data_IF_791149609271
#
_entry.id   IF_791149609271
#
_cell.length_a   1.000
_cell.length_b   1.000
_cell.length_c   1.000
_cell.angle_alpha   90.00
_cell.angle_beta   90.00
_cell.angle_gamma   90.00
#
_symmetry.space_group_name_H-M   'P 1'
#
loop_
_entity.id
_entity.type
_entity.pdbx_description
1 polymer ?
#
# COMPACT_ATOMS: atom_id res chain seq x y z
N UNK A 1 2.51 9.75 -15.90
CA UNK A 1 3.26 9.86 -14.77
C UNK A 1 4.06 10.99 -13.75
N UNK A 2 3.87 11.35 -13.28
CA UNK A 2 4.24 12.90 -12.77
C UNK A 2 5.43 13.11 -12.79
N UNK A 3 6.88 12.41 -13.04
CA UNK A 3 8.26 12.56 -13.27
C UNK A 3 8.32 13.14 -14.62
N UNK A 4 7.36 12.47 -15.48
CA UNK A 4 7.68 12.40 -17.14
C UNK A 4 6.62 13.53 -17.71
N UNK A 5 5.76 14.02 -16.69
CA UNK A 5 4.88 15.02 -16.93
C UNK A 5 5.63 16.31 -15.88
N UNK A 6 6.27 16.47 -15.25
CA UNK A 6 6.92 17.57 -14.98
C UNK A 6 6.48 17.99 -13.78
N UNK A 7 5.62 17.23 -13.20
CA UNK A 7 4.39 17.43 -11.90
C UNK A 7 5.17 17.30 -10.71
N UNK A 8 6.43 16.78 -10.44
CA UNK A 8 7.23 15.81 -10.06
C UNK A 8 9.08 15.69 -9.98
N UNK A 9 9.70 15.76 -9.50
CA UNK A 9 11.08 15.56 -9.77
C UNK A 9 11.91 14.73 -8.50
N UNK A 10 12.90 14.01 -8.82
CA UNK A 10 13.68 13.77 -7.77
C UNK A 10 13.84 13.95 -6.51
N UNK A 11 14.17 15.45 -6.55
CA UNK A 11 14.52 16.57 -5.69
C UNK A 11 13.56 16.83 -4.80
N UNK A 12 11.85 16.23 -4.89
CA UNK A 12 10.94 16.29 -4.48
C UNK A 12 11.06 15.08 -3.17
N UNK A 13 11.52 14.09 -3.49
CA UNK A 13 11.84 12.96 -2.50
C UNK A 13 13.17 12.98 -1.62
N UNK A 14 14.22 13.28 -2.75
CA UNK A 14 15.46 13.27 -2.22
C UNK A 14 16.50 14.46 -2.19
N UNK A 15 17.71 14.81 -1.20
CA UNK A 15 18.74 15.56 -1.56
C UNK A 15 19.43 15.42 -1.97
N UNK A 16 19.91 16.04 -2.74
CA UNK A 16 21.30 15.35 -4.01
C UNK A 16 22.76 15.96 -3.01
N UNK A 17 22.68 17.19 -2.25
CA UNK A 17 23.69 17.43 -1.52
C UNK A 17 23.59 15.99 -0.03
N UNK A 18 23.04 15.17 0.20
CA UNK A 18 22.71 14.11 1.07
C UNK A 18 21.93 14.61 2.45
N UNK A 19 20.59 13.72 2.18
CA UNK A 19 19.28 13.59 2.78
C UNK A 19 19.59 12.65 3.97
N UNK A 20 18.94 13.16 5.22
CA UNK A 20 19.15 12.44 6.42
C UNK A 20 18.60 11.20 6.29
N UNK A 21 17.82 10.80 5.22
CA UNK A 21 17.03 9.36 5.47
C UNK A 21 18.10 8.67 4.68
N UNK A 22 17.59 7.25 4.46
CA UNK A 22 18.09 6.21 3.33
C UNK A 22 18.62 6.86 1.90
N UNK A 23 19.06 6.08 1.37
CA UNK A 23 18.68 6.85 0.21
C UNK A 23 19.08 8.37 -0.44
N UNK A 24 19.46 8.92 0.52
CA UNK A 24 19.35 10.32 0.59
C UNK A 24 17.94 11.01 0.30
N UNK A 25 17.17 10.44 1.18
CA UNK A 25 15.99 11.14 1.56
C UNK A 25 15.52 12.21 2.16
N UNK A 26 14.68 13.11 2.01
CA UNK A 26 15.02 14.71 2.57
C UNK A 26 14.67 14.36 4.19
N UNK A 27 13.60 13.57 4.53
CA UNK A 27 13.30 13.10 6.04
C UNK A 27 14.22 11.67 6.46
N UNK A 28 14.23 11.74 7.64
CA UNK A 28 14.82 10.23 8.12
C UNK A 28 14.24 9.40 7.98
N UNK A 29 13.11 8.87 7.87
CA UNK A 29 12.49 7.86 7.52
C UNK A 29 11.85 7.84 6.06
N UNK A 30 11.53 6.59 5.14
CA UNK A 30 10.49 6.48 4.03
C UNK A 30 9.16 7.24 4.28
N UNK A 31 8.56 6.57 5.41
CA UNK A 31 7.59 7.05 5.78
C UNK A 31 7.59 9.20 6.22
N UNK A 32 7.94 8.88 6.33
CA UNK A 32 8.19 10.72 6.88
C UNK A 32 7.92 11.55 5.45
N UNK A 33 9.02 10.72 4.91
CA UNK A 33 9.35 11.40 3.28
C UNK A 33 7.67 11.85 2.59
N UNK A 34 7.03 10.30 2.97
CA UNK A 34 5.55 10.11 2.20
C UNK A 34 4.90 11.08 2.67
N UNK A 35 4.84 11.24 4.10
CA UNK A 35 4.14 12.05 4.71
C UNK A 35 4.15 13.48 4.59
N UNK A 36 5.14 13.83 3.69
CA UNK A 36 5.20 15.69 2.95
C UNK A 36 4.03 15.94 2.32
N UNK A 37 3.50 14.83 1.24
CA UNK A 37 2.60 14.70 0.89
C UNK A 37 0.81 13.99 1.34
N UNK A 38 1.55 12.76 1.81
CA UNK A 38 -0.08 12.05 1.94
C UNK A 38 0.19 12.02 3.47
N UNK A 39 -0.07 13.17 4.03
CA UNK A 39 -0.21 13.66 4.88
C UNK A 39 -1.58 12.69 6.00
N UNK A 40 -2.55 12.59 5.66
CA UNK A 40 -4.11 11.49 5.63
C UNK A 40 -3.66 9.96 5.86
N UNK A 41 -2.61 9.51 6.19
CA UNK A 41 -1.45 8.48 6.07
C UNK A 41 -0.82 8.38 7.25
N UNK A 42 -0.65 9.58 7.80
CA UNK A 42 0.65 9.72 9.22
C UNK A 42 0.15 8.85 10.41
N UNK A 43 -1.36 8.95 10.55
CA UNK A 43 -1.62 8.43 11.79
C UNK A 43 -1.36 9.25 13.04
N UNK A 44 -1.73 9.10 14.50
CA UNK A 44 -2.00 7.42 14.75
C UNK A 44 -3.33 6.83 14.00
N UNK A 45 -3.41 5.92 13.98
CA UNK A 45 -4.88 5.28 13.68
C UNK A 45 -4.97 4.75 14.87
N UNK A 46 -6.84 4.41 14.94
CA UNK A 46 -7.26 3.20 16.13
C UNK A 46 -6.44 1.53 15.96
N UNK A 47 -6.78 1.52 14.95
CA UNK A 47 -6.61 0.21 14.13
C UNK A 47 -5.70 0.60 13.14
N UNK A 48 -3.97 -0.32 13.42
CA UNK A 48 -3.03 0.11 12.19
C UNK A 48 -2.92 -0.81 11.22
N UNK A 49 -2.56 -0.51 10.04
CA UNK A 49 -1.95 -2.08 9.11
C UNK A 49 -0.33 -2.09 9.56
N UNK A 50 -0.27 -3.03 10.20
CA UNK A 50 1.65 -3.27 10.34
C UNK A 50 2.28 -2.47 9.23
N UNK A 51 2.34 -3.05 8.23
CA UNK A 51 3.34 -3.09 7.21
C UNK A 51 3.07 -1.40 6.64
N UNK A 52 2.01 -0.75 6.70
CA UNK A 52 2.09 1.13 6.94
C UNK A 52 3.12 1.57 7.56
N UNK A 53 2.59 1.13 9.16
CA UNK A 53 2.99 2.04 10.27
C UNK A 53 5.03 1.83 9.94
N UNK A 54 5.25 0.77 9.77
CA UNK A 54 6.28 0.28 9.04
C UNK A 54 7.17 1.02 7.96
N UNK A 55 6.76 0.66 7.06
CA UNK A 55 7.47 0.89 5.74
C UNK A 55 6.57 1.07 4.42
N UNK A 56 5.80 2.41 3.97
CA UNK A 56 5.43 2.30 2.95
C UNK A 56 5.78 1.28 1.45
N UNK A 57 7.42 1.41 1.64
CA UNK A 57 7.41 0.52 0.69
C UNK A 57 8.12 -0.89 0.41
N UNK A 58 6.78 -1.66 1.77
CA UNK A 58 6.65 -2.48 1.65
C UNK A 58 5.53 -3.14 0.60
N UNK A 59 4.85 -2.58 0.46
CA UNK A 59 3.76 -2.37 -0.65
C UNK A 59 3.69 -1.58 -2.04
N UNK A 60 4.59 -0.29 -1.64
CA UNK A 60 4.52 0.52 -2.64
C UNK A 60 5.75 0.30 -3.69
N UNK A 61 6.42 0.64 -4.98
CA UNK A 61 7.31 1.10 -5.58
C UNK A 61 7.33 2.78 -6.31
N UNK A 62 8.08 3.20 -5.06
CA UNK A 62 8.26 4.95 -5.60
C UNK A 62 8.59 5.37 -6.25
N UNK A 63 9.05 4.86 -7.40
CA UNK A 63 10.03 5.40 -8.89
C UNK A 63 8.63 4.54 -9.91
N UNK A 64 8.02 3.73 -9.83
CA UNK A 64 7.17 3.25 -10.73
C UNK A 64 6.66 1.62 -10.88
N UNK A 65 5.40 1.36 -10.87
CA UNK A 65 5.06 -0.40 -11.09
C UNK A 65 4.46 -0.27 -12.37
N UNK A 66 4.23 -1.41 -12.71
CA UNK A 66 3.38 -2.09 -13.69
C UNK A 66 2.11 -2.29 -13.09
N UNK A 67 1.71 -2.28 -11.28
CA UNK A 67 0.83 -2.26 -10.96
C UNK A 67 0.29 -0.96 -10.57
N UNK A 68 -1.19 -0.82 -10.82
CA UNK A 68 -2.24 0.64 -10.36
C UNK A 68 -1.58 0.55 -8.87
N UNK A 69 -1.69 1.61 -8.86
CA UNK A 69 -1.16 2.57 -6.81
C UNK A 69 0.36 2.16 -7.04
N UNK A 70 0.57 2.28 -8.02
CA UNK A 70 2.56 1.87 -7.53
C UNK A 70 2.63 1.08 -7.11
N UNK A 71 2.08 -0.17 -7.03
CA UNK A 71 2.11 -1.24 -5.68
C UNK A 71 3.33 -2.68 -6.57
N UNK A 72 3.58 -3.30 -5.55
CA UNK A 72 4.52 -4.30 -5.84
C UNK A 72 4.29 -5.56 -6.87
N UNK A 73 3.01 -5.78 -5.92
CA UNK A 73 2.04 -7.19 -6.55
C UNK A 73 0.82 -6.31 -6.32
N UNK A 74 -0.21 -7.35 -7.99
CA UNK A 74 -1.78 -7.21 -7.80
C UNK A 74 -2.54 -8.23 -6.76
N UNK A 75 -3.57 -7.05 -5.62
CA UNK A 75 -4.53 -7.91 -5.33
C UNK A 75 -5.11 -9.23 -6.42
N UNK A 76 -5.24 -10.58 -5.88
CA UNK A 76 -5.13 -11.01 -3.88
C UNK A 76 -3.90 -11.10 -3.91
N UNK A 77 -2.73 -11.43 -4.55
CA UNK A 77 -1.33 -11.82 -4.35
C UNK A 77 -0.52 -10.74 -3.51
N UNK A 78 -0.63 -9.46 -3.60
CA UNK A 78 -0.13 -8.23 -2.58
C UNK A 78 -0.85 -8.65 -0.87
N UNK A 79 -1.63 -8.95 -0.28
CA UNK A 79 -2.17 -9.82 0.84
C UNK A 79 -2.17 -11.01 0.75
N UNK A 80 -1.69 -11.71 0.16
CA UNK A 80 -1.60 -13.41 0.20
C UNK A 80 -0.11 -13.06 1.04
N UNK A 81 1.04 -12.27 0.31
CA UNK A 81 2.32 -12.42 0.87
C UNK A 81 2.26 -12.18 3.04
N UNK A 82 1.45 -11.60 3.25
CA UNK A 82 1.44 -11.84 4.54
C UNK A 82 0.25 -12.85 5.09
N UNK A 83 -1.42 -12.88 4.42
CA UNK A 83 -1.94 -13.22 4.83
C UNK A 83 -2.82 -14.48 4.13
N UNK A 84 -2.02 -15.81 4.68
CA UNK A 84 -1.84 -16.90 4.27
C UNK A 84 -2.88 -18.02 4.90
N UNK A 85 -4.09 -17.77 5.86
CA UNK A 85 -4.96 -18.69 6.66
C UNK A 85 -6.30 -17.31 7.33
N UNK A 86 -6.13 -16.25 6.55
CA UNK A 86 -6.76 -15.04 7.52
C UNK A 86 -8.28 -15.38 6.88
N UNK A 87 -9.11 -15.80 7.82
CA UNK A 87 -10.69 -16.16 7.76
C UNK A 87 -11.02 -16.35 6.54
N UNK A 88 -10.57 -16.44 4.77
CA UNK A 88 -10.90 -16.90 4.01
C UNK A 88 -10.04 -17.85 3.51
N UNK A 89 -10.58 -18.69 2.25
CA UNK A 89 -9.19 -19.43 1.83
C UNK A 89 -8.18 -18.90 0.97
N UNK A 90 -6.38 -18.74 1.35
CA UNK A 90 -5.91 -18.12 0.34
C UNK A 90 -5.60 -19.29 -0.29
N UNK A 91 -5.95 -20.24 -0.87
CA UNK A 91 -5.68 -21.03 -1.74
C UNK A 91 -5.22 -19.84 -3.19
N UNK A 92 -4.72 -20.92 -4.08
CA UNK A 92 -3.91 -20.95 -5.53
C UNK A 92 -5.34 -20.34 -5.88
N UNK A 93 -5.58 -19.33 -6.81
CA UNK A 93 -6.76 -18.89 -7.37
C UNK A 93 -6.87 -19.73 -8.67
N UNK A 94 -7.80 -20.37 -9.20
CA UNK A 94 -7.71 -21.16 -10.63
C UNK A 94 -8.83 -20.35 -11.64
N UNK A 95 -8.97 -21.22 -12.79
CA UNK A 95 -9.72 -20.61 -13.68
C UNK A 95 -11.26 -20.93 -13.23
N UNK A 96 -11.49 -21.80 -12.03
CA UNK A 96 -12.77 -21.79 -12.09
C UNK A 96 -13.56 -20.65 -11.22
N UNK A 97 -12.58 -20.58 -10.04
CA UNK A 97 -12.87 -19.02 -9.12
C UNK A 97 -13.13 -17.72 -10.10
N UNK A 98 -12.47 -17.46 -10.90
CA UNK A 98 -12.54 -16.66 -12.34
C UNK A 98 -13.66 -16.41 -12.89
N UNK A 99 -14.32 -17.81 -13.60
CA UNK A 99 -15.47 -18.18 -14.03
C UNK A 99 -16.65 -18.36 -13.18
N UNK A 100 -16.52 -18.36 -12.01
CA UNK A 100 -17.70 -18.32 -10.55
C UNK A 100 -17.96 -16.57 -9.90
N UNK A 101 -16.60 -15.65 -10.84
CA UNK A 101 -16.43 -14.46 -10.24
C UNK A 101 -16.16 -14.10 -8.96
N UNK A 102 -15.66 -14.93 -8.16
CA UNK A 102 -14.80 -14.77 -6.43
C UNK A 102 -14.79 -13.12 -6.64
N UNK A 103 -15.04 -12.88 -5.56
CA UNK A 103 -14.74 -11.47 -4.96
C UNK A 103 -13.86 -11.58 -4.58
N UNK A 104 -12.85 -12.19 -4.12
CA UNK A 104 -11.35 -12.16 -4.00
C UNK A 104 -10.47 -11.36 -5.24
N UNK A 105 -11.00 -11.97 -6.66
CA UNK A 105 -10.33 -11.94 -7.87
C UNK A 105 -10.91 -10.63 -8.21
N UNK A 106 -12.51 -10.91 -8.17
CA UNK A 106 -12.78 -10.04 -9.39
C UNK A 106 -13.09 -8.49 -8.57
N UNK A 107 -12.86 -7.45 -9.46
CA UNK A 107 -13.10 -6.30 -9.07
C UNK A 107 -12.02 -5.91 -8.20
N UNK A 108 -11.70 -5.30 -7.36
CA UNK A 108 -11.13 -4.36 -6.18
C UNK A 108 -10.57 -5.79 -5.26
N UNK A 109 -10.62 -6.71 -5.89
CA UNK A 109 -10.18 -8.11 -4.89
C UNK A 109 -11.05 -7.98 -3.46
N UNK A 110 -9.45 -7.85 -2.14
CA UNK A 110 -10.31 -8.07 -1.68
C UNK A 110 -10.52 -7.01 -0.70
N UNK A 111 -10.38 -5.81 -1.18
CA UNK A 111 -10.62 -4.27 -1.20
C UNK A 111 -11.91 -3.48 -1.20
N UNK A 112 -12.55 -4.81 -2.05
CA UNK A 112 -14.05 -4.80 -2.01
C UNK A 112 -14.89 -4.33 -0.95
N UNK A 113 -14.36 -5.40 -0.04
CA UNK A 113 -14.44 -5.15 1.95
C UNK A 113 -13.62 -4.56 2.52
N UNK A 114 -12.22 -4.73 2.19
CA UNK A 114 -11.41 -4.38 3.16
C UNK A 114 -10.73 -3.25 2.50
N UNK A 115 -11.41 -1.32 2.82
CA UNK A 115 -11.19 -0.41 2.23
C UNK A 115 -10.44 0.27 2.67
N UNK A 116 -9.99 0.06 4.01
CA UNK A 116 -9.20 1.15 4.91
C UNK A 116 -7.93 0.56 5.48
N UNK A 117 -7.17 -0.28 4.01
CA UNK A 117 -6.08 -1.32 4.56
C UNK A 117 -4.86 -0.14 4.85
N UNK A 118 -4.64 1.31 5.00
CA UNK A 118 -3.92 2.06 5.62
C UNK A 118 -3.91 2.63 6.74
N UNK A 119 -5.34 1.90 7.49
CA UNK A 119 -5.11 2.03 9.05
C UNK A 119 -6.73 2.80 9.02
N UNK A 120 -7.50 2.37 10.04
CA UNK A 120 -9.05 2.83 10.42
C UNK A 120 -8.87 3.51 11.79
N UNK A 121 -10.18 4.33 12.12
CA UNK A 121 -10.09 5.20 13.44
C UNK A 121 -11.89 4.73 13.82
N UNK A 122 -12.44 3.63 12.98
CA UNK A 122 -13.69 3.05 13.42
C UNK A 122 -13.61 2.42 14.62
N UNK A 123 -14.09 2.22 15.64
CA UNK A 123 -13.98 1.21 16.69
C UNK A 123 -14.24 0.34 16.53
N UNK A 124 -15.38 -0.46 15.37
CA UNK A 124 -14.84 -1.42 15.04
C UNK A 124 -14.35 -1.85 13.81
N UNK A 125 -13.61 -1.54 13.41
CA UNK A 125 -12.06 -1.39 12.15
C UNK A 125 -11.11 -2.06 11.90
N UNK A 126 -10.70 -3.09 13.38
CA UNK A 126 -9.76 -3.95 13.55
C UNK A 126 -9.32 -4.75 12.34
N UNK A 127 -10.64 -5.32 11.61
CA UNK A 127 -10.25 -5.82 9.89
C UNK A 127 -10.19 -4.71 8.73
N UNK A 128 -10.07 -3.84 8.74
CA UNK A 128 -10.04 -2.64 8.11
C UNK A 128 -11.04 -2.52 7.16
N UNK A 129 -11.79 -2.88 7.43
CA UNK A 129 -13.16 -2.41 6.41
C UNK A 129 -13.64 -1.47 6.46
N UNK A 130 -13.46 -0.30 7.04
CA UNK A 130 -14.67 0.88 7.45
C UNK A 130 -13.51 1.75 8.59
#
# INVERSE_FOLDING_TARGET
MPLREGKMHCADCHNPHGGPGPSQLKRATVNETCYLCHQEKRGPFLWEHAPVRENCSNCHDPHGSTFDHLLKRKPPFLCQGCHMDAFHPSGVYDRNELRSRSQNLVGKSCLNCHSQIHGSNHPSGPRLQR
#
